data_IF_086493829444
#
_entry.id   IF_086493829444
#
_cell.length_a   1.000
_cell.length_b   1.000
_cell.length_c   1.000
_cell.angle_alpha   90.00
_cell.angle_beta   90.00
_cell.angle_gamma   90.00
#
_symmetry.space_group_name_H-M   'P 1'
#
loop_
_entity.id
_entity.type
_entity.pdbx_description
1 polymer ?
#
# COMPACT_ATOMS: atom_id res chain seq x y z
N UNK A 1 -7.22 -2.64 -18.88
CA UNK A 1 -6.65 -1.26 -18.36
C UNK A 1 -6.19 -1.17 -16.72
N UNK A 2 -4.57 -1.78 -16.39
CA UNK A 2 -4.11 -1.83 -15.43
C UNK A 2 -3.56 -0.68 -15.43
N UNK A 3 -3.39 0.00 -13.80
CA UNK A 3 -3.05 1.21 -13.33
C UNK A 3 -1.75 1.19 -13.52
N UNK A 4 -0.57 2.08 -13.92
CA UNK A 4 0.78 1.57 -13.86
C UNK A 4 1.37 1.79 -12.61
N UNK A 5 2.59 1.28 -12.22
CA UNK A 5 3.04 1.57 -11.02
C UNK A 5 3.35 3.28 -10.51
N UNK A 6 3.23 3.91 -11.53
CA UNK A 6 4.58 5.10 -11.32
C UNK A 6 2.88 5.96 -10.56
N UNK A 7 1.85 6.21 -11.30
CA UNK A 7 0.58 6.53 -11.08
C UNK A 7 0.12 6.24 -8.85
N UNK A 8 0.68 5.05 -8.75
CA UNK A 8 0.64 4.40 -7.38
C UNK A 8 0.98 4.85 -6.72
N UNK A 9 2.25 5.28 -6.73
CA UNK A 9 3.49 5.50 -6.41
C UNK A 9 2.92 6.94 -5.70
N UNK A 10 2.56 7.97 -6.86
CA UNK A 10 1.84 9.54 -6.59
C UNK A 10 1.03 9.77 -5.54
N UNK A 11 0.19 9.15 -6.10
CA UNK A 11 -1.05 9.09 -5.00
C UNK A 11 -0.83 8.28 -3.75
N UNK A 12 0.19 7.51 -3.65
CA UNK A 12 0.74 7.12 -2.28
C UNK A 12 1.37 7.83 -1.41
N UNK A 13 1.97 8.69 -1.86
CA UNK A 13 3.21 9.75 -1.50
C UNK A 13 2.06 10.97 -1.39
N UNK A 14 1.28 11.19 -2.03
CA UNK A 14 0.34 12.73 -2.21
C UNK A 14 -1.04 12.08 -0.51
N UNK A 15 -0.92 10.76 -0.70
CA UNK A 15 -1.75 10.60 0.90
C UNK A 15 -1.70 10.73 2.17
N UNK A 16 -1.79 11.48 2.67
CA UNK A 16 -2.06 11.77 4.02
C UNK A 16 -1.90 10.90 4.82
N UNK A 17 -2.99 9.69 4.94
CA UNK A 17 -3.45 8.75 5.69
C UNK A 17 -3.26 7.62 5.63
N UNK A 18 -1.82 7.60 6.65
CA UNK A 18 -0.97 5.76 6.82
C UNK A 18 -2.13 5.00 6.89
N UNK A 19 -2.99 4.86 7.69
CA UNK A 19 -4.02 3.47 7.18
C UNK A 19 -4.41 3.06 5.91
N UNK A 20 -5.12 4.13 5.09
CA UNK A 20 -5.54 4.35 3.95
C UNK A 20 -4.10 3.35 3.19
N UNK A 21 -2.40 4.01 3.04
CA UNK A 21 -1.86 3.35 2.29
C UNK A 21 -1.85 1.89 2.53
N UNK A 22 -1.51 1.49 4.06
CA UNK A 22 -1.27 -0.01 4.29
C UNK A 22 -2.55 -0.83 4.10
N UNK A 23 -3.75 -0.32 4.01
CA UNK A 23 -5.19 -1.13 3.50
C UNK A 23 -5.29 -1.06 2.14
N UNK A 24 -4.96 -0.54 1.02
CA UNK A 24 -4.86 -0.44 0.04
C UNK A 24 -3.59 -1.83 -0.40
N UNK A 25 -2.40 -1.37 0.02
CA UNK A 25 -1.51 -2.00 0.11
C UNK A 25 -1.92 -4.07 0.70
N UNK A 26 -2.64 -3.96 1.66
CA UNK A 26 -3.05 -5.30 2.04
C UNK A 26 -3.77 -5.88 1.05
N UNK A 27 -4.94 -4.93 0.40
CA UNK A 27 -5.65 -5.95 -0.42
C UNK A 27 -5.22 -5.79 -1.46
N UNK A 28 -3.87 -5.07 -2.32
CA UNK A 28 -3.23 -5.52 -3.63
C UNK A 28 -2.24 -6.75 -3.30
N UNK A 29 -1.63 -6.98 -2.32
CA UNK A 29 -1.24 -8.05 -1.70
C UNK A 29 -2.30 -9.30 -2.17
N UNK A 30 -2.99 -9.25 -1.67
CA UNK A 30 -4.26 -10.82 -1.76
C UNK A 30 -4.71 -10.57 -3.44
N UNK A 31 -4.75 -9.56 -4.04
CA UNK A 31 -4.82 -9.72 -5.74
C UNK A 31 -3.39 -10.24 -6.67
N UNK A 32 -2.62 -10.38 -5.97
CA UNK A 32 -1.58 -10.91 -6.59
C UNK A 32 -0.89 -9.71 -8.17
N UNK A 33 -0.98 -8.29 -7.79
CA UNK A 33 -0.81 -7.87 -8.49
C UNK A 33 0.74 -7.64 -9.28
N UNK A 34 1.37 -7.80 -10.32
CA UNK A 34 2.51 -8.24 -10.69
C UNK A 34 3.41 -6.66 -10.65
N UNK A 35 2.87 -5.45 -10.61
CA UNK A 35 2.94 -3.94 -10.23
C UNK A 35 3.22 -3.91 -8.59
N UNK A 36 2.64 -4.91 -7.63
CA UNK A 36 2.98 -4.31 -6.51
C UNK A 36 4.62 -5.17 -6.24
N UNK A 37 5.30 -6.02 -6.83
CA UNK A 37 6.56 -6.14 -6.55
C UNK A 37 7.38 -5.33 -7.68
N UNK A 38 6.72 -4.20 -8.42
CA UNK A 38 7.68 -2.94 -8.78
C UNK A 38 7.01 -1.65 -7.97
N UNK A 39 6.28 -2.04 -7.22
CA UNK A 39 5.88 -0.99 -6.14
C UNK A 39 7.03 -0.87 -4.98
N UNK A 40 8.00 0.12 -5.16
CA UNK A 40 8.85 0.66 -4.02
C UNK A 40 7.92 1.68 -3.11
N UNK A 41 7.90 0.39 -2.07
CA UNK A 41 7.12 1.40 -0.80
C UNK A 41 8.10 1.34 0.48
N UNK A 42 9.43 1.92 0.03
CA UNK A 42 10.80 2.10 1.03
C UNK A 42 10.10 3.95 1.30
N UNK A 43 10.10 4.25 0.23
CA UNK A 43 10.11 6.16 0.38
C UNK A 43 8.38 6.27 0.31
N UNK A 44 7.76 5.57 1.01
CA UNK A 44 6.45 5.49 1.05
C UNK A 44 6.39 5.42 3.07
N UNK A 45 6.01 6.67 3.90
CA UNK A 45 5.73 6.73 4.90
C UNK A 45 4.13 5.69 5.11
N UNK A 46 4.49 4.21 5.70
CA UNK A 46 3.84 3.21 6.23
C UNK A 46 3.58 3.41 7.63
N UNK A 47 3.98 4.60 8.13
CA UNK A 47 4.54 4.80 9.54
C UNK A 47 5.39 3.44 10.49
N UNK A 48 5.95 3.81 11.24
CA UNK A 48 6.71 2.26 11.58
C UNK A 48 5.76 1.47 12.91
N UNK A 49 5.96 0.33 13.08
CA UNK A 49 5.93 -0.62 13.98
C UNK A 49 4.55 -1.36 13.60
N UNK A 50 4.22 -2.48 14.11
CA UNK A 50 3.64 -4.02 14.02
C UNK A 50 1.94 -3.26 14.63
N UNK A 51 1.47 -2.13 13.49
CA UNK A 51 0.24 -1.49 13.81
C UNK A 51 -0.69 -2.60 12.80
N UNK A 52 -1.66 -3.46 14.17
CA UNK A 52 -2.83 -4.33 13.49
C UNK A 52 -3.76 -3.38 12.78
N UNK A 53 -4.07 -3.69 11.57
CA UNK A 53 -4.58 -2.97 10.46
C UNK A 53 -6.30 -3.38 11.05
N UNK A 54 -6.69 -4.66 11.75
CA UNK A 54 -8.00 -5.28 12.30
C UNK A 54 -7.63 -6.24 13.74
N UNK A 55 -8.29 -4.84 14.89
CA UNK A 55 -8.27 -6.23 15.94
C UNK A 55 -8.84 -7.44 15.99
N UNK A 56 -8.18 -8.13 16.11
CA UNK A 56 -8.42 -9.61 16.37
C UNK A 56 -7.82 -10.82 14.79
N UNK A 57 -7.56 -10.54 13.89
CA UNK A 57 -7.06 -10.70 12.79
C UNK A 57 -8.44 -11.23 12.15
N UNK A 58 -8.46 -12.24 11.17
CA UNK A 58 -9.29 -12.92 10.53
C UNK A 58 -9.51 -14.42 10.77
#
# INVERSE_FOLDING_TARGET
MEWGPDLLHALLRACTQVKAKRLFLWFSDRHGHTWRQALETDHIDLGRGKRMLIKGGA
#
